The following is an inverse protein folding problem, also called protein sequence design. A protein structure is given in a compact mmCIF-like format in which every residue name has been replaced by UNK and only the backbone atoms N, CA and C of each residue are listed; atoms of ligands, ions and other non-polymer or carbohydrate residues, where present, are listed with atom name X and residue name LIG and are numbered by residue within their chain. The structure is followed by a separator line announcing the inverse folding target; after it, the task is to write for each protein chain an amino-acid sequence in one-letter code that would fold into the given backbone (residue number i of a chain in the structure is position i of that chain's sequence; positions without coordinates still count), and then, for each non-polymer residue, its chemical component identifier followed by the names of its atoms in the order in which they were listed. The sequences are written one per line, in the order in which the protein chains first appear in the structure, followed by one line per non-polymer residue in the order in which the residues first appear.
data_IF_542377062406
#
_entry.id   IF_542377062406
#
_cell.length_a   1.000
_cell.length_b   1.000
_cell.length_c   1.000
_cell.angle_alpha   90.00
_cell.angle_beta   90.00
_cell.angle_gamma   90.00
#
_symmetry.space_group_name_H-M   'P 1'
#
loop_
_entity.id
_entity.type
_entity.pdbx_description
1 polymer ?
#
# COMPACT_ATOMS: atom_id res chain seq x y z
N UNK A 1 -22.41 17.30 3.48
CA UNK A 1 -24.06 16.59 3.75
C UNK A 1 -23.38 15.03 4.39
N UNK A 2 -22.20 14.36 3.69
CA UNK A 2 -21.71 13.03 3.89
C UNK A 2 -21.20 12.57 5.51
N UNK A 3 -20.74 13.89 5.87
CA UNK A 3 -20.14 14.04 7.79
C UNK A 3 -21.71 13.67 8.53
N UNK A 4 -22.71 14.30 7.78
CA UNK A 4 -23.80 14.16 8.67
C UNK A 4 -24.48 12.88 9.16
N UNK A 5 -24.62 12.31 8.32
CA UNK A 5 -25.18 10.63 7.75
C UNK A 5 -23.95 9.72 8.46
N UNK A 6 -22.81 9.81 8.08
CA UNK A 6 -21.90 9.23 8.74
C UNK A 6 -21.83 9.05 9.87
N UNK A 7 -21.31 10.38 10.96
CA UNK A 7 -21.69 10.65 12.27
C UNK A 7 -23.04 10.21 13.06
N UNK A 8 -24.22 10.46 12.24
CA UNK A 8 -25.18 9.64 12.94
C UNK A 8 -25.46 7.92 12.54
N UNK A 9 -24.77 7.61 11.47
CA UNK A 9 -24.41 6.24 11.54
C UNK A 9 -23.22 5.84 12.43
N UNK A 10 -22.45 6.19 12.81
CA UNK A 10 -21.31 5.74 13.73
C UNK A 10 -21.84 5.95 15.33
N UNK A 11 -22.98 6.82 15.73
CA UNK A 11 -23.46 6.51 17.38
C UNK A 11 -24.76 5.36 16.95
N UNK A 12 -25.42 5.43 15.75
CA UNK A 12 -26.69 4.14 15.64
C UNK A 12 -25.37 2.54 15.74
N UNK A 13 -24.20 2.57 15.38
CA UNK A 13 -23.67 1.56 15.76
C UNK A 13 -22.80 1.22 16.72
N UNK A 14 -22.58 2.19 17.33
CA UNK A 14 -21.61 1.90 18.59
C UNK A 14 -22.58 2.17 19.96
N UNK A 15 -23.73 2.84 19.53
CA UNK A 15 -24.66 2.98 20.43
C UNK A 15 -24.27 4.12 21.52
N UNK A 16 -23.60 5.17 20.89
CA UNK A 16 -23.62 6.10 21.54
C UNK A 16 -24.60 7.31 21.61
N UNK A 17 -24.61 8.29 22.65
CA UNK A 17 -25.41 9.06 22.78
C UNK A 17 -25.89 10.32 21.68
N UNK A 18 -27.11 10.94 21.23
CA UNK A 18 -26.91 11.88 20.35
C UNK A 18 -26.09 12.87 20.49
N UNK A 19 -25.81 13.25 21.51
CA UNK A 19 -24.45 14.41 22.33
C UNK A 19 -22.74 13.77 22.51
N UNK A 20 -22.66 12.76 22.37
CA UNK A 20 -20.90 11.82 22.44
C UNK A 20 -20.54 12.66 21.21
N UNK A 21 -19.52 13.51 21.39
CA UNK A 21 -17.88 14.51 21.09
C UNK A 21 -17.67 13.14 19.39
N UNK A 22 -17.68 14.02 18.49
CA UNK A 22 -17.30 13.64 16.95
C UNK A 22 -16.06 12.79 17.48
N UNK A 23 -14.91 13.43 17.96
CA UNK A 23 -13.73 12.63 18.97
C UNK A 23 -13.79 11.29 19.21
N UNK A 24 -14.80 11.56 20.09
CA UNK A 24 -14.71 10.40 21.02
C UNK A 24 -15.38 9.09 20.14
N UNK A 25 -16.30 9.20 19.06
CA UNK A 25 -16.99 8.34 18.26
C UNK A 25 -15.52 7.48 17.77
N UNK A 26 -14.54 8.70 16.93
CA UNK A 26 -13.42 8.24 16.17
C UNK A 26 -12.65 7.08 17.01
N UNK A 27 -12.31 7.34 18.26
CA UNK A 27 -11.75 6.60 19.31
C UNK A 27 -12.26 5.31 19.34
N UNK A 28 -13.54 5.62 19.70
CA UNK A 28 -14.57 4.05 20.12
C UNK A 28 -14.90 2.99 19.03
N UNK A 29 -15.17 3.56 17.62
CA UNK A 29 -15.09 3.15 16.29
C UNK A 29 -13.92 2.54 15.32
N UNK A 30 -12.57 2.83 16.14
CA UNK A 30 -11.47 3.11 15.80
C UNK A 30 -11.43 3.39 14.10
N UNK A 31 -12.26 4.36 13.69
CA UNK A 31 -11.80 4.74 12.82
C UNK A 31 -11.79 6.05 12.52
N UNK A 32 -10.91 6.52 11.43
CA UNK A 32 -10.03 8.05 11.42
C UNK A 32 -11.55 8.84 10.32
N UNK A 33 -11.54 10.22 10.92
CA UNK A 33 -12.21 11.22 9.75
C UNK A 33 -12.39 10.65 8.63
N UNK A 34 -13.12 11.37 8.11
CA UNK A 34 -13.28 11.02 6.40
C UNK A 34 -12.72 12.18 5.86
N UNK A 35 -12.18 13.43 6.28
CA UNK A 35 -10.96 14.21 5.59
C UNK A 35 -9.82 13.31 5.77
N UNK A 36 -9.32 12.69 7.36
CA UNK A 36 -8.26 11.81 6.79
C UNK A 36 -8.55 10.89 5.95
N UNK A 37 -9.11 9.95 6.01
CA UNK A 37 -8.95 8.93 5.09
C UNK A 37 -8.91 9.05 3.68
N UNK A 38 -9.53 10.47 3.19
CA UNK A 38 -9.67 11.49 1.91
C UNK A 38 -7.98 11.71 1.51
N UNK A 39 -6.99 12.15 2.54
CA UNK A 39 -5.87 12.48 2.73
C UNK A 39 -4.87 11.51 2.40
N UNK A 40 -5.68 10.34 3.27
CA UNK A 40 -4.84 8.76 2.93
C UNK A 40 -5.04 8.54 1.62
N UNK A 41 -5.95 8.16 1.19
CA UNK A 41 -6.08 7.53 -0.46
C UNK A 41 -5.64 8.33 -1.15
N UNK A 42 -5.86 9.66 -1.61
CA UNK A 42 -5.00 11.24 -2.44
C UNK A 42 -3.52 10.99 -2.44
N UNK A 43 -3.17 10.50 -0.53
CA UNK A 43 -1.53 10.33 -0.74
C UNK A 43 -1.58 9.39 -1.57
N UNK A 44 -1.92 7.96 -1.59
CA UNK A 44 -1.80 6.51 -1.84
C UNK A 44 -1.68 6.76 -3.21
N UNK A 45 -2.66 6.88 -4.14
CA UNK A 45 -2.55 7.12 -5.35
C UNK A 45 -1.47 8.38 -6.06
N UNK A 46 -1.16 9.31 -5.32
CA UNK A 46 -0.28 10.34 -5.95
C UNK A 46 1.29 9.39 -6.06
N UNK A 47 1.74 8.92 -4.88
CA UNK A 47 2.25 8.16 -4.69
C UNK A 47 2.87 6.58 -5.62
N UNK A 48 1.51 6.20 -6.25
CA UNK A 48 1.16 4.84 -7.14
C UNK A 48 1.54 5.62 -8.37
N UNK A 49 0.86 7.36 -8.97
CA UNK A 49 0.96 6.99 -9.58
C UNK A 49 2.85 8.17 -10.15
N UNK A 50 3.20 8.61 -9.11
CA UNK A 50 4.49 8.84 -8.87
C UNK A 50 5.76 8.15 -9.30
N UNK A 51 5.66 6.78 -8.53
CA UNK A 51 6.45 5.59 -8.50
C UNK A 51 6.36 5.05 -9.78
N UNK A 52 5.48 5.09 -10.36
CA UNK A 52 5.38 4.05 -12.31
C UNK A 52 5.22 5.36 -13.15
N UNK A 53 6.14 5.62 -13.85
CA UNK A 53 6.67 6.35 -15.07
C UNK A 53 5.85 6.09 -16.02
N UNK A 54 5.61 5.01 -16.42
CA UNK A 54 4.57 4.83 -17.72
C UNK A 54 3.09 4.58 -17.05
N UNK A 55 2.87 5.74 -15.86
CA UNK A 55 1.80 5.71 -15.71
C UNK A 55 0.72 6.39 -16.36
N UNK A 56 -0.40 6.69 -17.12
CA UNK A 56 -0.83 7.36 -18.37
C UNK A 56 -1.16 9.26 -17.67
N UNK A 57 -1.08 9.31 -16.44
CA UNK A 57 -1.31 10.18 -15.81
C UNK A 57 0.28 10.87 -15.11
N UNK A 58 1.14 9.91 -15.02
CA UNK A 58 2.56 10.76 -14.18
C UNK A 58 2.88 12.17 -14.70
N UNK A 59 3.19 12.21 -16.35
CA UNK A 59 3.66 13.73 -16.93
C UNK A 59 2.29 14.62 -16.55
N UNK A 60 1.32 14.15 -16.35
CA UNK A 60 0.34 15.21 -15.84
C UNK A 60 0.71 15.91 -14.05
N UNK A 61 1.09 14.73 -13.26
CA UNK A 61 0.89 14.63 -12.04
C UNK A 61 1.99 15.24 -11.80
N UNK A 62 3.62 14.90 -12.44
CA UNK A 62 4.76 15.59 -12.34
C UNK A 62 4.54 17.23 -12.58
N UNK A 63 4.30 17.40 -13.57
CA UNK A 63 4.73 18.75 -14.58
C UNK A 63 4.16 19.85 -13.49
N UNK A 64 5.33 20.76 -13.40
CA UNK A 64 4.69 22.09 -12.28
C UNK A 64 3.82 23.47 -13.23
N UNK A 65 4.20 23.01 -14.19
CA UNK A 65 3.12 23.64 -15.64
C UNK A 65 1.70 23.47 -14.99
N UNK A 66 1.18 22.60 -14.74
CA UNK A 66 -0.43 22.37 -14.49
C UNK A 66 -0.52 23.04 -12.98
N UNK A 67 0.71 23.42 -11.92
CA UNK A 67 0.56 23.91 -10.97
C UNK A 67 0.21 25.58 -10.85
N UNK A 68 0.85 26.11 -12.30
CA UNK A 68 0.14 27.15 -12.35
C UNK A 68 -0.66 27.69 -13.26
N UNK A 69 -1.45 26.87 -14.07
CA UNK A 69 -2.40 26.78 -15.52
C UNK A 69 -3.62 26.50 -14.33
N UNK A 70 -3.74 25.70 -13.38
CA UNK A 70 -4.95 25.53 -12.33
C UNK A 70 -5.23 26.53 -11.14
N UNK A 71 -4.36 26.97 -10.89
CA UNK A 71 -4.19 27.69 -9.69
C UNK A 71 -5.75 28.46 -9.10
N UNK A 72 -6.11 29.03 -10.35
CA UNK A 72 -7.23 29.35 -10.02
C UNK A 72 -8.42 28.88 -9.86
N UNK A 73 -8.78 27.42 -10.34
CA UNK A 73 -10.26 27.01 -10.54
C UNK A 73 -10.39 25.85 -9.72
N UNK A 74 -9.11 25.29 -8.77
CA UNK A 74 -8.83 24.48 -7.87
C UNK A 74 -7.61 23.54 -7.88
N UNK A 75 -6.74 23.78 -6.70
CA UNK A 75 -5.46 23.37 -6.16
C UNK A 75 -5.73 22.04 -7.09
N UNK A 76 -4.48 22.11 -8.02
CA UNK A 76 -4.44 20.82 -8.84
C UNK A 76 -4.55 19.62 -7.95
N UNK A 77 -4.62 18.48 -8.12
CA UNK A 77 -4.01 17.24 -7.11
C UNK A 77 -2.92 16.68 -7.20
N UNK A 78 -1.80 17.59 -7.53
CA UNK A 78 -0.54 17.83 -6.95
C UNK A 78 -0.60 18.77 -6.13
N UNK A 79 -0.88 19.76 -6.31
CA UNK A 79 -0.55 20.94 -5.18
C UNK A 79 -1.45 20.54 -3.61
N UNK A 80 -2.79 20.30 -3.66
CA UNK A 80 -3.61 19.72 -2.47
C UNK A 80 -2.68 18.46 -2.06
N UNK A 81 -2.08 17.03 -2.50
CA UNK A 81 -1.09 16.64 -1.67
C UNK A 81 0.28 17.12 -1.49
N UNK A 82 1.16 17.88 -2.24
CA UNK A 82 2.10 18.67 -1.95
C UNK A 82 1.98 19.39 -0.04
N UNK A 83 0.91 19.73 -0.34
CA UNK A 83 0.40 20.81 1.07
C UNK A 83 0.04 20.00 2.28
N UNK A 84 -0.68 18.35 1.76
CA UNK A 84 -1.04 17.85 2.77
C UNK A 84 0.10 17.39 3.30
N UNK A 85 1.47 16.60 2.39
CA UNK A 85 2.56 16.26 2.37
C UNK A 85 3.66 17.10 3.67
N UNK A 86 3.49 18.62 3.21
CA UNK A 86 3.88 19.92 3.93
C UNK A 86 3.29 19.87 5.21
N UNK A 87 2.03 19.55 5.56
CA UNK A 87 1.38 19.99 6.87
C UNK A 87 1.58 18.91 7.72
N UNK A 88 1.81 17.34 7.40
CA UNK A 88 2.22 16.24 8.20
C UNK A 88 3.82 16.04 8.08
N UNK A 89 4.52 16.60 7.83
CA UNK A 89 5.99 16.93 7.74
C UNK A 89 6.47 15.39 7.31
N UNK A 90 5.54 14.91 5.95
CA UNK A 90 6.20 13.65 5.20
C UNK A 90 6.74 13.89 4.32
N UNK A 91 8.48 13.62 5.11
CA UNK A 91 9.40 13.33 3.77
C UNK A 91 8.92 12.40 3.00
N UNK A 92 9.07 12.37 1.32
CA UNK A 92 8.76 11.46 0.68
C UNK A 92 10.09 10.67 0.21
N UNK A 93 10.06 9.76 0.88
CA UNK A 93 11.16 8.54 -0.01
C UNK A 93 10.64 8.62 -1.89
N UNK A 94 11.92 9.25 -1.88
CA UNK A 94 11.76 8.11 -3.17
C UNK A 94 11.65 7.31 -3.70
N UNK A 95 10.41 6.15 -3.73
CA UNK A 95 10.66 4.60 -4.11
C UNK A 95 11.53 4.77 -5.46
N UNK A 96 12.80 4.16 -5.47
CA UNK A 96 13.13 3.37 -6.57
C UNK A 96 12.01 2.44 -6.71
N UNK A 97 11.34 2.05 -8.11
CA UNK A 97 11.13 0.92 -8.42
C UNK A 97 12.21 -0.07 -7.76
N UNK A 98 12.17 -0.86 -6.65
CA UNK A 98 12.89 -2.41 -6.53
C UNK A 98 12.07 -3.31 -7.49
N UNK A 99 12.13 -2.82 -8.93
CA UNK A 99 11.92 -4.08 -9.55
C UNK A 99 12.08 -5.20 -9.62
N UNK A 100 11.94 -5.44 -8.12
CA UNK A 100 11.88 -6.82 -7.80
C UNK A 100 10.75 -8.08 -8.41
N UNK A 101 11.36 -8.87 -9.28
CA UNK A 101 10.95 -9.46 -10.40
C UNK A 101 9.47 -10.35 -9.82
N UNK A 102 8.38 -10.07 -9.87
CA UNK A 102 7.38 -10.47 -9.15
C UNK A 102 7.52 -12.01 -9.03
N UNK A 103 6.70 -12.58 -7.54
CA UNK A 103 7.18 -13.63 -6.84
C UNK A 103 6.75 -15.01 -8.33
N UNK A 104 6.31 -14.44 -9.23
CA UNK A 104 5.91 -15.60 -10.44
C UNK A 104 6.81 -15.48 -11.16
N UNK A 105 7.46 -14.90 -11.60
CA UNK A 105 8.91 -14.24 -12.17
C UNK A 105 9.98 -15.22 -11.58
N UNK A 106 10.22 -14.75 -10.79
CA UNK A 106 11.49 -15.59 -10.00
C UNK A 106 11.61 -16.72 -9.51
N UNK A 107 10.89 -17.58 -10.02
CA UNK A 107 10.56 -18.66 -9.92
C UNK A 107 10.88 -19.33 -11.14
N UNK A 108 12.40 -19.97 -11.53
CA UNK A 108 12.29 -21.65 -11.53
C UNK A 108 11.55 -22.31 -10.99
N UNK A 109 10.81 -22.49 -10.88
CA UNK A 109 9.42 -23.13 -10.34
C UNK A 109 10.13 -24.79 -10.37
N UNK A 110 11.34 -25.63 -9.68
CA UNK A 110 12.06 -26.27 -9.64
C UNK A 110 10.67 -27.85 -9.59
N UNK A 111 10.39 -28.30 -10.88
CA UNK A 111 9.32 -29.49 -10.81
C UNK A 111 9.58 -30.66 -10.12
N UNK A 112 11.05 -30.58 -8.78
CA UNK A 112 11.88 -32.00 -8.93
C UNK A 112 10.72 -31.93 -7.62
N UNK A 113 9.66 -31.65 -6.64
CA UNK A 113 9.28 -32.31 -6.10
C UNK A 113 7.82 -32.86 -6.95
N UNK A 114 6.92 -32.01 -8.06
CA UNK A 114 6.58 -32.95 -9.29
C UNK A 114 6.82 -34.40 -9.65
N UNK A 115 8.37 -34.52 -9.61
CA UNK A 115 8.69 -35.62 -10.66
C UNK A 115 9.07 -36.85 -9.22
N UNK A 116 8.84 -36.47 -8.25
CA UNK A 116 9.15 -37.17 -6.84
C UNK A 116 7.45 -37.63 -6.24
N UNK A 117 7.09 -38.62 -7.62
CA UNK A 117 5.86 -39.58 -7.13
C UNK A 117 5.73 -39.64 -5.82
N UNK A 118 4.81 -39.71 -4.97
CA UNK A 118 4.67 -39.81 -3.68
C UNK A 118 4.79 -41.17 -2.99
N UNK A 119 5.02 -41.78 -3.91
CA UNK A 119 4.84 -43.30 -3.78
C UNK A 119 6.08 -44.03 -3.35
N UNK A 120 7.11 -43.39 -4.32
CA UNK A 120 8.36 -44.17 -4.14
C UNK A 120 9.83 -43.22 -3.62
N UNK A 121 9.40 -42.18 -2.81
CA UNK A 121 10.74 -41.87 -2.38
C UNK A 121 9.71 -41.72 -0.69
N UNK A 122 11.46 -42.00 -0.26
CA UNK A 122 11.00 -41.76 1.48
C UNK A 122 11.43 -40.34 2.04
N UNK A 123 10.65 -40.11 3.31
CA UNK A 123 10.67 -38.61 3.88
C UNK A 123 11.64 -37.99 3.67
N UNK A 124 13.17 -38.81 4.11
CA UNK A 124 14.50 -38.31 4.61
C UNK A 124 15.12 -37.66 2.86
N UNK A 125 14.40 -38.01 1.63
CA UNK A 125 15.29 -37.92 0.15
C UNK A 125 14.41 -36.12 0.09
N UNK A 126 13.25 -36.16 0.65
CA UNK A 126 12.18 -34.74 0.74
C UNK A 126 12.76 -34.01 1.34
N UNK A 127 12.92 -34.15 2.78
CA UNK A 127 14.31 -33.60 3.47
C UNK A 127 15.19 -32.99 2.91
N UNK A 128 16.35 -33.53 2.29
CA UNK A 128 17.42 -33.54 1.58
C UNK A 128 17.07 -33.00 0.49
N UNK A 129 15.91 -32.79 -0.60
CA UNK A 129 15.99 -31.44 -1.77
C UNK A 129 15.23 -30.44 -1.34
N UNK A 130 14.52 -30.34 0.10
CA UNK A 130 14.47 -29.05 0.63
C UNK A 130 15.46 -28.50 1.26
N UNK A 131 16.10 -29.11 2.02
CA UNK A 131 17.80 -28.31 2.89
C UNK A 131 18.49 -27.86 1.54
N UNK A 132 18.87 -28.69 0.04
CA UNK A 132 19.46 -28.09 -1.04
C UNK A 132 18.81 -26.78 -1.75
N UNK A 133 17.52 -26.65 -1.90
CA UNK A 133 17.00 -25.43 -2.67
C UNK A 133 17.03 -24.27 -1.46
N UNK A 134 16.63 -25.03 0.03
CA UNK A 134 17.14 -23.99 0.90
C UNK A 134 18.47 -23.19 0.80
N UNK A 135 19.62 -23.82 0.84
CA UNK A 135 20.52 -23.51 0.51
C UNK A 135 20.75 -22.87 -0.62
N UNK A 136 20.46 -22.80 -1.20
CA UNK A 136 20.61 -22.46 -2.92
C UNK A 136 20.10 -20.87 -3.02
N UNK A 137 18.92 -20.77 -2.54
CA UNK A 137 18.18 -19.63 -2.33
C UNK A 137 18.39 -18.99 -1.06
N UNK A 138 19.15 -19.47 -0.81
CA UNK A 138 19.47 -18.61 1.07
C UNK A 138 19.29 -16.85 0.85
N UNK A 139 19.78 -16.40 0.09
CA UNK A 139 19.65 -14.84 -0.07
C UNK A 139 18.33 -14.27 -0.63
N UNK A 140 17.37 -15.13 -1.17
CA UNK A 140 16.28 -14.41 -1.82
C UNK A 140 15.31 -14.73 -0.23
N UNK A 141 15.62 -15.28 0.97
CA UNK A 141 14.90 -15.57 2.16
C UNK A 141 15.06 -14.06 2.63
N UNK A 142 16.60 -13.84 2.96
CA UNK A 142 16.72 -12.63 3.66
C UNK A 142 16.01 -11.20 3.54
N UNK A 143 16.28 -11.18 2.07
CA UNK A 143 16.14 -10.00 1.81
C UNK A 143 14.18 -9.93 2.08
N UNK A 144 13.54 -11.02 2.39
CA UNK A 144 11.87 -10.90 2.77
C UNK A 144 11.60 -11.31 4.17
N UNK A 145 12.79 -11.00 5.28
CA UNK A 145 12.63 -10.86 6.59
C UNK A 145 12.63 -9.53 7.49
N UNK A 146 13.09 -8.13 6.72
CA UNK A 146 13.63 -7.32 7.08
C UNK A 146 12.05 -6.39 6.64
N UNK A 147 10.99 -6.64 5.78
CA UNK A 147 9.46 -6.35 5.36
C UNK A 147 8.51 -6.46 6.22
N UNK A 148 8.85 -7.19 7.44
CA UNK A 148 8.00 -7.20 8.73
C UNK A 148 7.84 -6.48 9.92
#
# INVERSE_FOLDING_TARGET
MLDSVRHQGLRIATGAFRTTPIPSLHVVSDEPSLELRHHRLSLSTFCKIKSDEFHPQHGKVINPIFGSLFSDFHPNFWLQNWEILRRFEIDFPIFSNVEGLPPWQETQLDFIFLRLLKLNASDVVFQQHFYDHRQRYSDVYVHRRLEI
#
